data_IF_373605783958
#
_entry.id   IF_373605783958
#
_cell.length_a   1.000
_cell.length_b   1.000
_cell.length_c   1.000
_cell.angle_alpha   90.00
_cell.angle_beta   90.00
_cell.angle_gamma   90.00
#
_symmetry.space_group_name_H-M   'P 1'
#
loop_
_entity.id
_entity.type
_entity.pdbx_description
1 polymer ?
#
# COMPACT_ATOMS: atom_id res chain seq x y z
N UNK A 1 -6.52 -46.81 -1.12
CA UNK A 1 -6.15 -45.79 -2.20
C UNK A 1 -6.84 -44.78 -2.22
N UNK A 2 -8.45 -44.95 -1.90
CA UNK A 2 -9.28 -43.61 -2.05
C UNK A 2 -9.42 -43.02 -0.77
N UNK A 3 -8.95 -43.80 0.77
CA UNK A 3 -8.97 -43.20 1.86
C UNK A 3 -7.95 -42.36 1.57
N UNK A 4 -6.59 -42.68 1.24
CA UNK A 4 -5.48 -41.53 1.07
C UNK A 4 -5.53 -40.42 0.37
N UNK A 5 -6.47 -40.75 -0.77
CA UNK A 5 -6.65 -39.76 -1.59
C UNK A 5 -7.71 -38.76 -0.82
N UNK A 6 -8.73 -39.02 -0.33
CA UNK A 6 -9.42 -37.95 0.61
C UNK A 6 -8.66 -37.42 1.58
N UNK A 7 -7.58 -38.38 2.13
CA UNK A 7 -6.99 -37.69 3.49
C UNK A 7 -6.08 -36.10 3.11
N UNK A 8 -5.85 -36.80 1.98
CA UNK A 8 -4.71 -35.44 1.13
C UNK A 8 -5.70 -34.23 0.52
N UNK A 9 -6.46 -34.37 0.01
CA UNK A 9 -7.56 -33.66 -0.30
C UNK A 9 -8.16 -32.74 1.07
N UNK A 10 -8.43 -33.10 2.04
CA UNK A 10 -8.67 -32.61 2.66
C UNK A 10 -7.68 -32.00 3.54
N UNK A 11 -6.66 -32.55 4.02
CA UNK A 11 -5.25 -31.73 3.86
C UNK A 11 -5.41 -30.45 3.52
N UNK A 12 -5.23 -30.28 1.86
CA UNK A 12 -4.85 -29.45 1.45
C UNK A 12 -6.24 -28.20 1.63
N UNK A 13 -7.57 -28.64 1.91
CA UNK A 13 -8.36 -28.03 1.80
C UNK A 13 -8.13 -26.86 3.63
N UNK A 14 -7.77 -27.94 4.33
CA UNK A 14 -7.53 -27.11 5.92
C UNK A 14 -6.58 -26.41 5.68
N UNK A 15 -5.32 -26.58 5.26
CA UNK A 15 -4.04 -25.90 4.91
C UNK A 15 -4.52 -24.53 4.27
N UNK A 16 -5.34 -24.49 2.97
CA UNK A 16 -5.77 -23.69 2.19
C UNK A 16 -6.33 -22.61 3.05
N UNK A 17 -7.49 -23.47 3.87
CA UNK A 17 -8.03 -22.31 4.95
C UNK A 17 -7.89 -21.52 6.13
N UNK A 18 -6.83 -22.10 6.59
CA UNK A 18 -5.82 -21.96 7.45
C UNK A 18 -4.76 -20.68 6.82
N UNK A 19 -4.52 -20.52 5.76
CA UNK A 19 -3.85 -19.97 5.35
C UNK A 19 -4.55 -18.80 3.99
N UNK A 20 -5.67 -18.85 4.18
CA UNK A 20 -6.72 -17.55 3.87
C UNK A 20 -7.23 -16.91 5.34
N UNK A 21 -7.23 -17.49 6.45
CA UNK A 21 -7.46 -17.18 7.56
C UNK A 21 -6.66 -16.08 7.96
N UNK A 22 -5.16 -16.60 8.14
CA UNK A 22 -3.99 -15.79 8.14
C UNK A 22 -3.57 -15.05 7.17
N UNK A 23 -3.88 -14.65 5.78
CA UNK A 23 -3.71 -13.57 5.20
C UNK A 23 -4.94 -12.32 5.61
N UNK A 24 -5.84 -12.94 6.19
CA UNK A 24 -7.25 -12.15 6.35
C UNK A 24 -6.81 -11.09 7.67
N UNK A 25 -6.58 -11.86 8.87
CA UNK A 25 -5.68 -11.71 10.03
C UNK A 25 -4.73 -10.76 9.75
N UNK A 26 -3.81 -11.13 9.23
CA UNK A 26 -2.60 -9.95 9.07
C UNK A 26 -2.24 -9.58 7.60
N UNK A 27 -3.03 -8.55 7.14
CA UNK A 27 -3.14 -7.79 5.76
C UNK A 27 -1.67 -7.13 5.75
N UNK A 28 -1.49 -7.58 4.53
CA UNK A 28 0.33 -7.25 4.00
C UNK A 28 0.48 -5.98 3.71
N UNK A 29 -0.33 -4.87 3.68
CA UNK A 29 -0.18 -3.48 3.45
C UNK A 29 -0.32 -2.77 4.65
N UNK A 30 0.31 -1.46 4.70
CA UNK A 30 0.13 -0.85 6.20
C UNK A 30 0.54 0.56 5.90
N UNK A 31 0.01 1.38 6.74
CA UNK A 31 0.10 2.62 6.61
C UNK A 31 1.52 3.05 7.80
N UNK A 32 2.69 3.45 6.97
CA UNK A 32 3.43 4.32 8.14
C UNK A 32 3.37 5.13 9.11
N UNK A 33 3.12 6.40 8.12
CA UNK A 33 2.80 7.69 8.46
C UNK A 33 1.89 8.48 7.51
N UNK A 34 2.02 9.94 7.40
CA UNK A 34 1.81 10.54 6.80
C UNK A 34 2.06 12.13 7.01
N UNK A 35 2.13 12.73 5.77
CA UNK A 35 2.59 14.35 5.97
C UNK A 35 1.88 15.35 4.63
N UNK A 36 2.29 16.33 5.10
CA UNK A 36 0.85 17.32 3.95
C UNK A 36 2.62 17.45 2.48
N UNK A 37 2.05 17.46 1.39
CA UNK A 37 2.96 17.60 0.22
C UNK A 37 3.22 19.05 0.28
N UNK A 38 4.19 19.25 0.32
CA UNK A 38 4.72 20.64 0.19
C UNK A 38 4.20 21.91 0.45
N UNK A 39 3.76 21.45 2.23
CA UNK A 39 3.05 22.14 3.34
C UNK A 39 1.62 22.55 2.76
N UNK A 40 1.18 21.89 1.80
CA UNK A 40 -0.25 22.49 1.59
C UNK A 40 -1.18 21.13 1.87
N UNK A 41 -2.30 21.89 3.07
CA UNK A 41 -3.01 20.68 3.79
C UNK A 41 -4.02 19.97 2.76
N UNK A 42 -4.45 20.42 2.01
CA UNK A 42 -5.12 19.49 0.65
C UNK A 42 -4.82 18.75 0.49
N UNK A 43 -3.28 18.10 0.14
CA UNK A 43 -2.32 17.12 -0.29
C UNK A 43 -1.71 16.15 0.31
N UNK A 44 -2.32 15.14 1.20
CA UNK A 44 -1.41 14.34 1.55
C UNK A 44 -0.82 13.33 1.02
N UNK A 45 0.25 12.93 1.86
CA UNK A 45 1.32 11.76 1.69
C UNK A 45 0.98 10.72 2.57
N UNK A 46 0.84 9.64 2.04
CA UNK A 46 0.69 8.31 3.33
C UNK A 46 1.51 7.79 2.49
N UNK A 47 2.81 7.70 3.66
CA UNK A 47 3.72 6.15 3.56
C UNK A 47 2.60 4.94 3.11
N UNK A 48 2.87 4.03 2.55
CA UNK A 48 2.60 2.61 2.60
C UNK A 48 3.88 2.13 2.27
N UNK A 49 3.64 0.63 2.66
CA UNK A 49 4.40 -0.17 2.60
C UNK A 49 3.90 -1.84 2.66
N UNK A 50 4.24 -2.96 1.79
CA UNK A 50 4.27 -3.99 2.16
C UNK A 50 4.93 -4.98 1.88
N UNK A 51 4.57 -5.65 3.71
CA UNK A 51 4.99 -6.07 4.47
C UNK A 51 4.66 -7.90 4.29
N UNK A 52 3.81 -7.81 2.93
CA UNK A 52 4.06 -9.02 2.25
C UNK A 52 4.52 -9.79 2.15
N UNK A 53 4.66 -11.34 1.28
CA UNK A 53 5.61 -12.43 0.16
C UNK A 53 5.69 -11.79 -1.07
N UNK A 54 4.77 -11.20 -1.59
CA UNK A 54 4.28 -10.92 -3.00
C UNK A 54 4.48 -9.52 -3.71
N UNK A 55 4.21 -8.93 -4.55
CA UNK A 55 3.63 -7.96 -5.05
C UNK A 55 1.72 -7.81 -4.61
N UNK A 56 1.89 -6.19 -4.20
CA UNK A 56 0.33 -6.00 -4.22
C UNK A 56 -0.05 -5.17 -5.34
N UNK A 57 -1.63 -5.04 -5.30
CA UNK A 57 -1.62 -4.62 -6.47
C UNK A 57 -2.87 -3.10 -5.84
N UNK A 58 -2.90 -1.68 -5.85
CA UNK A 58 -3.54 -0.75 -5.51
C UNK A 58 -4.81 -0.85 -6.56
N UNK A 59 -6.38 -1.00 -5.97
CA UNK A 59 -7.49 -0.54 -6.77
C UNK A 59 -7.86 0.91 -7.12
N UNK A 60 -8.16 1.36 -5.42
CA UNK A 60 -9.28 2.23 -5.04
C UNK A 60 -8.14 3.35 -4.05
N UNK A 61 -8.78 4.68 -3.51
CA UNK A 61 -8.87 4.80 -2.29
C UNK A 61 -10.09 5.77 -2.04
N UNK A 62 -10.50 5.97 -1.29
CA UNK A 62 -11.66 6.33 -0.53
C UNK A 62 -11.10 7.66 0.51
N UNK A 63 -11.53 8.69 0.72
CA UNK A 63 -11.55 9.32 1.82
C UNK A 63 -12.74 10.06 2.36
N UNK A 64 -12.56 9.56 3.91
CA UNK A 64 -13.96 10.09 4.14
C UNK A 64 -15.15 9.28 3.26
N UNK A 65 -15.06 8.15 3.15
CA UNK A 65 -15.90 7.74 2.11
C UNK A 65 -16.59 7.99 0.62
N UNK A 66 -15.73 8.75 0.41
CA UNK A 66 -15.89 9.39 -0.94
C UNK A 66 -14.68 9.14 -1.46
N UNK A 67 -14.92 9.17 -2.47
CA UNK A 67 -13.52 9.29 -3.92
C UNK A 67 -12.87 10.97 -3.53
N UNK A 68 -11.62 10.87 -3.62
CA UNK A 68 -11.21 12.33 -3.67
C UNK A 68 -11.02 12.78 -4.78
N UNK A 69 -10.30 13.94 -4.95
CA UNK A 69 -10.59 15.12 -6.44
C UNK A 69 -9.05 14.39 -7.05
N UNK A 70 -8.41 13.75 -6.27
CA UNK A 70 -7.12 12.90 -7.19
C UNK A 70 -6.89 11.66 -5.91
N UNK A 71 -6.40 10.79 -6.82
CA UNK A 71 -5.11 9.91 -5.93
C UNK A 71 -3.93 9.53 -7.35
N UNK A 72 -2.59 9.31 -6.52
CA UNK A 72 -1.44 8.60 -7.40
C UNK A 72 -0.52 8.06 -6.29
N UNK A 73 -0.06 6.69 -6.97
CA UNK A 73 0.98 6.24 -6.43
C UNK A 73 2.47 6.71 -6.91
N UNK A 74 3.13 7.43 -5.96
CA UNK A 74 4.06 8.16 -5.46
C UNK A 74 5.05 6.80 -4.95
N UNK A 75 6.13 6.70 -6.12
CA UNK A 75 7.26 5.86 -6.14
C UNK A 75 8.94 7.02 -5.78
N UNK A 76 9.32 6.84 -4.95
CA UNK A 76 10.65 7.22 -4.39
C UNK A 76 12.08 6.32 -4.91
N UNK A 77 12.86 6.65 -5.27
CA UNK A 77 14.14 5.93 -5.73
C UNK A 77 15.10 6.61 -4.90
N UNK A 78 15.02 7.42 -3.90
CA UNK A 78 15.84 7.74 -2.67
C UNK A 78 15.34 8.13 -1.51
N UNK A 79 15.06 9.41 -1.26
CA UNK A 79 14.24 9.29 0.16
C UNK A 79 12.98 8.71 0.60
N UNK A 80 12.89 8.65 2.18
CA UNK A 80 11.09 8.68 2.34
C UNK A 80 10.61 9.87 2.74
N UNK A 81 9.36 9.19 2.89
CA UNK A 81 8.56 10.23 2.99
C UNK A 81 8.55 11.50 3.82
N UNK A 82 8.91 12.44 4.49
CA UNK A 82 9.50 13.58 5.47
C UNK A 82 8.53 14.53 5.39
N UNK A 83 8.32 15.25 6.49
CA UNK A 83 7.34 16.30 6.64
C UNK A 83 8.26 17.43 5.83
N UNK A 84 7.67 18.07 5.07
CA UNK A 84 8.05 19.16 3.79
C UNK A 84 8.65 18.66 2.86
N UNK A 85 9.03 17.16 2.43
CA UNK A 85 9.28 16.65 1.29
C UNK A 85 8.92 17.45 -0.13
N UNK A 86 9.86 18.09 -0.79
CA UNK A 86 9.31 18.42 -2.22
C UNK A 86 9.52 17.21 -2.95
N UNK A 87 8.17 17.58 -3.76
CA UNK A 87 7.42 15.77 -4.27
C UNK A 87 8.30 16.95 -5.68
N UNK A 88 7.45 18.33 -5.63
CA UNK A 88 7.29 18.69 -7.05
C UNK A 88 8.78 18.96 -7.75
N UNK A 89 9.02 18.35 -9.19
CA UNK A 89 10.60 18.40 -9.75
C UNK A 89 10.98 17.48 -9.27
N UNK A 90 11.13 16.58 -8.25
CA UNK A 90 12.26 15.17 -7.67
C UNK A 90 12.18 14.56 -8.70
N UNK A 91 13.19 14.43 -9.82
CA UNK A 91 13.94 13.21 -10.43
C UNK A 91 14.02 11.77 -9.69
N UNK A 92 14.12 11.58 -8.57
CA UNK A 92 14.03 10.41 -7.74
C UNK A 92 12.60 10.12 -7.60
N UNK A 93 11.35 10.44 -8.48
CA UNK A 93 9.97 10.50 -7.52
C UNK A 93 9.61 10.12 -8.98
N UNK A 94 8.80 9.62 -8.90
CA UNK A 94 7.44 9.11 -10.10
C UNK A 94 5.82 8.87 -9.51
N UNK A 95 5.08 9.05 -10.32
CA UNK A 95 3.94 9.07 -10.20
C UNK A 95 3.12 8.41 -11.36
N UNK A 96 2.16 7.77 -10.52
CA UNK A 96 1.57 6.64 -11.22
C UNK A 96 0.32 6.37 -11.13
N UNK A 97 -0.72 6.16 -11.91
CA UNK A 97 -2.58 5.63 -11.50
C UNK A 97 -1.88 4.43 -10.38
N UNK A 98 -3.16 4.46 -9.84
CA UNK A 98 -3.12 3.30 -8.53
C UNK A 98 -2.86 1.82 -9.26
N UNK A 99 -3.68 1.70 -10.25
CA UNK A 99 -3.92 0.45 -10.75
C UNK A 99 -2.25 -0.40 -11.48
N UNK A 100 -1.73 1.18 -12.11
CA UNK A 100 -0.62 1.12 -12.80
C UNK A 100 0.58 0.26 -12.69
N UNK A 101 0.97 0.19 -11.30
CA UNK A 101 2.16 -0.41 -10.89
C UNK A 101 2.13 -1.33 -9.61
N UNK A 102 2.49 -2.53 -9.42
CA UNK A 102 2.23 -3.13 -8.45
C UNK A 102 3.51 -2.34 -7.04
N UNK A 103 3.14 -2.48 -5.72
CA UNK A 103 4.03 -2.29 -4.89
C UNK A 103 4.86 -3.61 -4.22
N UNK A 104 5.84 -3.79 -4.92
CA UNK A 104 7.00 -4.98 -3.81
C UNK A 104 7.14 -4.90 -2.73
N UNK A 105 7.03 -6.26 -1.86
CA UNK A 105 7.49 -6.45 -0.71
C UNK A 105 8.62 -5.83 -0.18
N UNK A 106 8.47 -5.14 1.09
CA UNK A 106 9.84 -4.10 0.84
C UNK A 106 10.83 -4.94 1.60
N UNK A 107 10.65 -6.37 2.29
CA UNK A 107 12.19 -6.70 2.56
C UNK A 107 12.76 -7.77 1.33
N UNK A 108 12.52 -7.33 0.15
CA UNK A 108 12.91 -7.71 -1.11
C UNK A 108 13.61 -6.06 -1.82
N UNK A 109 13.28 -4.96 -1.21
CA UNK A 109 13.83 -3.63 -2.07
C UNK A 109 15.56 -3.89 -1.22
N UNK A 110 16.21 -3.45 -2.23
CA UNK A 110 17.60 -3.52 -1.94
C UNK A 110 18.10 -1.88 -1.50
N UNK A 111 18.05 -1.56 -0.34
CA UNK A 111 18.44 -0.46 0.03
C UNK A 111 19.81 0.38 0.00
N UNK A 112 20.69 -0.53 -0.84
CA UNK A 112 21.80 0.34 -1.13
C UNK A 112 21.60 0.40 -2.86
N UNK A 113 20.53 0.09 -3.67
CA UNK A 113 20.89 0.55 -4.92
C UNK A 113 19.52 1.65 -5.00
N UNK A 114 20.12 2.70 -4.29
CA UNK A 114 19.33 3.98 -4.09
C UNK A 114 19.41 4.96 -5.79
N UNK A 115 18.71 5.84 -6.15
CA UNK A 115 18.48 6.25 -7.20
C UNK A 115 18.24 5.04 -8.42
N UNK A 116 18.29 3.99 -8.00
CA UNK A 116 18.19 2.70 -9.36
C UNK A 116 16.88 2.29 -9.45
N UNK A 117 16.35 1.99 -8.40
CA UNK A 117 15.18 1.10 -8.44
C UNK A 117 14.11 1.80 -6.96
N UNK A 118 12.63 1.29 -6.85
CA UNK A 118 11.82 1.80 -6.02
C UNK A 118 12.33 1.52 -4.72
N UNK A 119 12.46 2.78 -3.64
CA UNK A 119 13.00 2.55 -2.50
C UNK A 119 11.44 3.04 -1.08
N UNK A 120 10.99 3.75 -2.03
CA UNK A 120 9.67 4.13 -0.77
C UNK A 120 8.56 4.25 -1.88
N UNK A 121 7.28 3.35 -1.12
CA UNK A 121 5.83 4.16 -1.58
C UNK A 121 4.77 4.69 -1.09
N UNK A 122 4.10 5.77 -1.52
CA UNK A 122 2.93 6.86 -0.99
C UNK A 122 1.81 6.57 -1.78
N UNK A 123 0.74 7.09 -0.73
CA UNK A 123 -0.67 7.72 -1.96
C UNK A 123 -0.41 9.23 -1.90
N UNK A 124 -0.41 10.08 -2.59
CA UNK A 124 -0.74 11.26 -2.70
C UNK A 124 -2.10 11.64 -3.11
N UNK A 125 -3.08 12.08 -2.29
CA UNK A 125 -4.77 11.98 -2.10
C UNK A 125 -4.69 13.83 -1.71
N UNK A 126 -5.81 14.20 -2.47
CA UNK A 126 -6.14 15.64 -2.82
C UNK A 126 -7.36 15.26 -2.35
N UNK A 127 -7.62 15.98 -1.16
CA UNK A 127 -8.85 16.45 -0.67
C UNK A 127 -9.02 17.63 0.18
N UNK A 128 -10.22 18.20 0.05
CA UNK A 128 -10.35 19.32 1.10
C UNK A 128 -10.02 18.85 2.04
N UNK A 129 -10.81 18.12 2.96
CA UNK A 129 -9.84 17.38 4.15
C UNK A 129 -9.37 15.87 4.46
N UNK A 130 -8.91 15.49 5.06
CA UNK A 130 -8.45 14.04 5.05
C UNK A 130 -8.60 13.78 6.43
N UNK A 131 -9.42 12.82 7.02
CA UNK A 131 -9.26 12.58 8.31
C UNK A 131 -9.26 10.96 8.01
N UNK A 132 -10.06 10.22 7.17
CA UNK A 132 -9.83 9.08 7.09
C UNK A 132 -9.79 8.46 5.66
N UNK A 133 -8.82 7.06 5.91
CA UNK A 133 -8.47 6.38 4.67
C UNK A 133 -8.99 5.09 4.35
N UNK A 134 -9.23 4.88 2.86
CA UNK A 134 -9.32 3.39 3.14
C UNK A 134 -9.16 3.44 1.62
N UNK A 135 -8.13 2.39 1.87
CA UNK A 135 -7.18 1.54 0.63
C UNK A 135 -7.63 0.59 0.39
N UNK A 136 -8.25 0.28 -0.70
CA UNK A 136 -8.50 -1.07 -1.69
C UNK A 136 -7.25 -1.33 -2.11
N UNK A 137 -7.10 -2.68 -2.02
CA UNK A 137 -6.60 -3.67 -3.01
C UNK A 137 -6.16 -4.90 -3.28
N UNK A 138 -5.43 -5.40 -3.96
CA UNK A 138 -5.53 -6.88 -4.01
C UNK A 138 -4.10 -7.70 -3.70
N UNK A 139 -4.06 -8.87 -3.34
CA UNK A 139 -3.00 -9.71 -2.53
C UNK A 139 -2.83 -10.86 -3.09
N UNK A 140 -2.42 -11.38 -4.01
CA UNK A 140 -2.75 -13.05 -3.73
C UNK A 140 -4.15 -13.49 -5.12
N UNK A 141 -4.89 -12.20 -5.81
CA UNK A 141 -5.52 -12.48 -6.60
C UNK A 141 -7.00 -12.50 -5.19
N UNK A 142 -6.41 -12.03 -3.96
CA UNK A 142 -7.51 -12.08 -2.66
C UNK A 142 -8.03 -9.86 -2.30
N UNK A 143 -9.32 -9.69 -2.50
CA UNK A 143 -9.62 -8.01 -2.01
C UNK A 143 -9.02 -8.26 -0.80
N UNK A 144 -8.74 -7.27 -0.34
CA UNK A 144 -8.11 -6.20 1.10
C UNK A 144 -8.97 -5.11 1.12
N UNK A 145 -8.97 -4.41 2.23
CA UNK A 145 -9.56 -3.20 2.57
C UNK A 145 -8.49 -2.62 3.53
N UNK A 146 -7.85 -1.82 3.48
CA UNK A 146 -7.01 -1.71 4.66
C UNK A 146 -7.18 0.21 4.95
N UNK A 147 -7.99 0.68 6.23
CA UNK A 147 -8.55 1.72 6.69
C UNK A 147 -7.53 1.92 7.57
N UNK A 148 -7.34 3.71 7.57
CA UNK A 148 -6.15 3.95 8.71
C UNK A 148 -6.92 5.39 8.75
N UNK A 149 -6.88 6.48 10.47
CA UNK A 149 -7.19 7.28 10.78
C UNK A 149 -5.88 8.22 10.69
N UNK A 150 -6.19 9.38 10.15
CA UNK A 150 -4.98 10.65 10.10
C UNK A 150 -5.55 11.38 10.50
N UNK A 151 -5.28 12.01 12.06
CA UNK A 151 -5.24 12.04 12.83
C UNK A 151 -4.49 13.76 12.73
N UNK A 152 -5.67 14.81 12.64
CA UNK A 152 -5.40 15.99 12.84
C UNK A 152 -3.82 16.09 13.46
N UNK A 153 -2.87 16.76 13.08
CA UNK A 153 -1.61 17.45 14.36
C UNK A 153 -1.94 17.78 15.60
N UNK A 154 -2.23 17.87 16.65
CA UNK A 154 -2.65 18.80 17.34
C UNK A 154 -1.50 20.12 17.84
#
# INVERSE_FOLDING_TARGET
MKKIIFILFFSVLVVGAAFIIYLKSNPPLVVNGYTNADGNPSIRLIEIENKGLRELQLQSILVDEKLPDNAKLVISKSEPFEVGAKIENNPNMTFHKLTQVSIFPSQYIDRQAIGKQAQHYALQVHATAIQKITIQYKYLNIPFTLTAELQPNA
#
